data_IF_760813347386
#
_entry.id   IF_760813347386
#
_cell.length_a   1.000
_cell.length_b   1.000
_cell.length_c   1.000
_cell.angle_alpha   90.00
_cell.angle_beta   90.00
_cell.angle_gamma   90.00
#
_symmetry.space_group_name_H-M   'P 1'
#
loop_
_entity.id
_entity.type
_entity.pdbx_description
1 polymer ?
#
# COMPACT_ATOMS: atom_id res chain seq x y z
N UNK A 1 6.40 30.52 3.01
CA UNK A 1 6.76 28.72 2.64
C UNK A 1 5.79 28.73 1.43
N UNK A 2 5.76 28.42 0.47
CA UNK A 2 4.83 28.25 -0.27
C UNK A 2 4.42 26.44 0.27
N UNK A 3 3.73 26.25 0.38
CA UNK A 3 3.40 24.53 0.80
C UNK A 3 2.97 24.49 -0.84
N UNK A 4 3.95 23.31 -0.94
CA UNK A 4 3.61 22.55 -2.38
C UNK A 4 2.43 21.79 -2.47
N UNK A 5 1.31 22.21 -3.11
CA UNK A 5 0.23 21.15 -3.01
C UNK A 5 0.41 20.03 -3.89
N UNK A 6 0.66 19.04 -2.80
CA UNK A 6 0.60 17.65 -3.42
C UNK A 6 -0.56 17.26 -4.30
N UNK A 7 -0.50 17.03 -5.30
CA UNK A 7 -1.60 16.45 -6.32
C UNK A 7 -1.84 14.96 -5.96
N UNK A 8 -3.08 14.53 -4.79
CA UNK A 8 -3.49 13.52 -4.68
C UNK A 8 -4.58 12.92 -5.55
N UNK A 9 -4.99 11.74 -5.21
CA UNK A 9 -5.86 10.77 -5.86
C UNK A 9 -6.20 10.14 -4.91
N UNK A 10 -7.70 9.50 -4.38
CA UNK A 10 -8.00 8.76 -3.76
C UNK A 10 -7.82 7.16 -3.68
N UNK A 11 -6.75 6.46 -3.51
CA UNK A 11 -6.23 5.05 -3.74
C UNK A 11 -7.70 3.81 -4.18
N UNK A 12 -6.86 3.27 -4.90
CA UNK A 12 -7.99 1.83 -4.90
C UNK A 12 -6.60 0.60 -4.92
N UNK A 13 -7.36 -0.45 -4.88
CA UNK A 13 -6.19 -2.14 -5.08
C UNK A 13 -5.77 -1.60 -6.02
N UNK A 14 -6.26 -1.61 -7.27
CA UNK A 14 -5.98 -1.45 -8.55
C UNK A 14 -4.62 -0.39 -8.87
N UNK A 15 -5.17 1.00 -8.05
CA UNK A 15 -3.85 1.82 -8.48
C UNK A 15 -2.93 1.46 -7.30
N UNK A 16 -2.85 1.04 -6.51
CA UNK A 16 -1.54 0.49 -5.60
C UNK A 16 -1.31 -1.06 -5.86
N UNK A 17 -1.07 -1.87 -6.95
CA UNK A 17 -0.99 -3.17 -7.34
C UNK A 17 0.21 -2.47 -8.10
N UNK A 18 1.63 -3.48 -7.72
CA UNK A 18 2.82 -3.60 -8.68
C UNK A 18 2.35 -4.09 -9.93
N UNK A 19 3.23 -4.12 -10.77
CA UNK A 19 3.10 -3.96 -11.91
C UNK A 19 3.81 -5.79 -12.71
N UNK A 20 4.76 -5.74 -11.58
CA UNK A 20 5.69 -7.27 -11.58
C UNK A 20 5.56 -7.77 -10.68
N UNK A 21 4.17 -8.33 -9.75
CA UNK A 21 3.84 -9.23 -8.55
C UNK A 21 4.07 -10.65 -9.44
N UNK A 22 4.76 -11.16 -8.06
CA UNK A 22 5.01 -12.83 -8.52
C UNK A 22 4.03 -13.82 -7.35
N UNK A 23 3.80 -14.48 -8.15
CA UNK A 23 2.96 -15.59 -6.95
C UNK A 23 4.05 -16.74 -7.17
N UNK A 24 4.04 -17.54 -5.85
CA UNK A 24 5.11 -18.81 -6.15
C UNK A 24 4.71 -19.66 -6.82
N UNK A 25 3.59 -19.59 -7.25
CA UNK A 25 3.07 -20.75 -8.19
C UNK A 25 3.47 -20.18 -9.92
N UNK A 26 3.78 -19.00 -10.54
CA UNK A 26 4.66 -18.88 -11.82
C UNK A 26 5.41 -19.35 -12.56
N UNK A 27 5.28 -19.70 -13.42
CA UNK A 27 6.39 -20.91 -14.34
C UNK A 27 7.43 -20.50 -14.04
N UNK A 28 7.99 -18.44 -14.72
CA UNK A 28 9.02 -17.78 -14.53
C UNK A 28 9.33 -16.81 -13.62
N UNK A 29 9.47 -17.32 -12.81
CA UNK A 29 10.12 -16.75 -11.17
C UNK A 29 11.17 -16.08 -11.38
N UNK A 30 10.94 -14.61 -11.59
CA UNK A 30 12.62 -13.75 -10.86
C UNK A 30 12.97 -13.65 -9.39
N UNK A 31 13.81 -14.40 -9.13
CA UNK A 31 14.25 -15.34 -7.70
C UNK A 31 13.74 -14.26 -6.37
N UNK A 32 13.62 -12.54 -7.04
CA UNK A 32 13.39 -11.99 -5.95
C UNK A 32 12.76 -10.69 -6.66
N UNK A 33 11.67 -10.65 -6.05
CA UNK A 33 10.40 -8.95 -6.36
C UNK A 33 10.73 -8.33 -5.77
N UNK A 34 11.44 -7.09 -6.37
CA UNK A 34 11.85 -5.80 -5.53
C UNK A 34 10.86 -4.97 -5.61
N UNK A 35 9.95 -5.66 -4.51
CA UNK A 35 8.58 -4.80 -4.73
C UNK A 35 8.45 -3.35 -3.62
N UNK A 36 9.79 -3.42 -3.35
CA UNK A 36 9.79 -1.77 -2.88
C UNK A 36 10.15 -0.70 -3.86
N UNK A 37 10.94 -0.82 -4.83
CA UNK A 37 11.43 0.12 -5.77
C UNK A 37 9.64 0.10 -6.46
N UNK A 38 8.88 -0.65 -6.83
CA UNK A 38 7.58 -0.80 -7.40
C UNK A 38 6.30 0.32 -6.44
N UNK A 39 6.93 0.49 -5.09
CA UNK A 39 5.65 1.21 -4.13
C UNK A 39 5.61 1.99 -4.73
N UNK A 40 3.97 2.45 -4.62
CA UNK A 40 3.55 3.78 -5.09
C UNK A 40 3.76 4.87 -3.94
N UNK A 41 3.84 6.38 -3.89
CA UNK A 41 3.97 6.94 -3.14
C UNK A 41 2.51 7.50 -2.60
N UNK A 42 2.37 7.50 -1.69
CA UNK A 42 1.10 7.95 -1.09
C UNK A 42 0.90 8.44 0.43
N UNK A 43 -0.05 9.13 0.47
CA UNK A 43 -0.31 9.88 2.27
C UNK A 43 -1.29 8.98 2.45
N UNK A 44 -1.10 8.11 4.09
CA UNK A 44 -1.69 7.58 5.22
C UNK A 44 -2.24 8.51 5.56
N UNK A 45 -3.61 9.13 6.09
CA UNK A 45 -3.84 9.71 7.39
C UNK A 45 -3.01 10.90 7.00
N UNK A 46 -2.97 11.30 6.11
CA UNK A 46 -2.03 12.54 6.15
C UNK A 46 -0.47 12.57 6.14
N UNK A 47 0.27 10.73 7.00
CA UNK A 47 1.61 10.45 6.86
C UNK A 47 2.08 10.10 5.09
N UNK A 48 2.74 11.15 4.87
CA UNK A 48 4.07 10.21 3.50
C UNK A 48 3.78 9.44 3.83
N UNK A 49 4.23 8.26 2.84
CA UNK A 49 5.12 7.31 2.64
C UNK A 49 5.23 6.26 1.22
N UNK A 50 5.55 5.59 1.40
CA UNK A 50 5.23 4.28 -0.25
C UNK A 50 3.88 2.97 0.68
N UNK A 51 3.04 2.79 -0.50
CA UNK A 51 2.20 1.91 -0.17
C UNK A 51 2.13 0.46 -1.75
N UNK A 52 2.26 -0.41 -1.71
CA UNK A 52 1.67 -0.91 -2.43
C UNK A 52 0.53 -2.45 -1.94
N UNK A 53 -0.12 -3.21 -2.87
CA UNK A 53 -0.63 -4.21 -3.20
C UNK A 53 -0.53 -5.32 -3.79
N UNK A 54 -0.38 -6.53 -3.57
CA UNK A 54 0.04 -8.03 -4.64
C UNK A 54 0.15 -8.49 -3.60
N UNK A 55 1.05 -9.85 -4.16
CA UNK A 55 1.20 -11.36 -3.56
C UNK A 55 2.62 -11.19 -3.34
N UNK A 56 2.98 -10.07 -3.03
CA UNK A 56 4.62 -9.81 -2.98
C UNK A 56 5.75 -10.88 -3.08
N UNK A 57 5.59 -12.00 -4.07
CA UNK A 57 6.66 -13.22 -3.98
C UNK A 57 5.85 -14.11 -2.44
N UNK A 58 4.87 -14.11 -2.23
CA UNK A 58 3.93 -14.98 -1.12
C UNK A 58 2.79 -15.36 -1.65
N UNK A 59 1.98 -16.19 -0.85
CA UNK A 59 0.92 -17.12 -1.57
C UNK A 59 -0.69 -16.00 -1.12
N UNK A 60 -0.39 -14.62 -0.91
CA UNK A 60 -1.89 -14.08 -0.70
C UNK A 60 -1.37 -12.56 -1.23
N UNK A 61 -2.58 -11.95 -2.22
CA UNK A 61 -2.83 -10.43 -1.34
C UNK A 61 -2.37 -10.35 -0.29
N UNK A 62 -2.23 -9.11 -0.34
CA UNK A 62 -1.54 -7.98 1.04
C UNK A 62 -1.51 -6.40 0.20
N UNK A 63 -1.83 -6.08 1.14
CA UNK A 63 -1.57 -4.67 1.53
C UNK A 63 -0.14 -4.37 1.72
N UNK A 64 1.18 -3.58 1.87
CA UNK A 64 2.33 -2.92 2.46
C UNK A 64 2.63 -1.95 2.43
N UNK A 65 2.47 -0.69 3.41
CA UNK A 65 2.89 0.25 3.82
C UNK A 65 4.22 0.78 4.75
N UNK A 66 4.80 1.98 3.45
CA UNK A 66 6.02 2.06 4.41
C UNK A 66 5.82 3.42 4.79
N UNK A 67 6.13 3.82 6.02
CA UNK A 67 5.62 5.27 6.42
C UNK A 67 7.46 6.30 6.51
N UNK A 68 7.16 7.21 6.04
CA UNK A 68 8.44 8.68 6.73
C UNK A 68 8.12 8.67 8.49
N UNK A 69 6.85 8.96 9.09
CA UNK A 69 6.96 9.07 10.50
C UNK A 69 6.05 7.77 10.92
N UNK A 70 5.63 7.82 12.56
CA UNK A 70 4.81 6.17 13.03
C UNK A 70 4.17 6.70 13.23
N UNK A 71 2.95 5.82 12.65
CA UNK A 71 1.27 5.92 12.91
C UNK A 71 0.61 5.41 13.71
N UNK A 72 -0.62 5.73 14.62
CA UNK A 72 -0.33 5.73 16.22
C UNK A 72 -0.84 3.86 16.03
N UNK A 73 -1.69 3.36 14.94
CA UNK A 73 -2.04 2.49 14.75
C UNK A 73 -1.26 1.51 13.90
N UNK A 74 -0.76 1.91 12.95
CA UNK A 74 0.26 1.28 11.70
C UNK A 74 1.51 1.38 11.78
N UNK A 75 2.53 1.65 12.60
CA UNK A 75 3.66 2.03 13.12
C UNK A 75 4.18 2.77 11.53
N UNK A 76 5.36 2.41 11.38
CA UNK A 76 6.59 2.53 10.32
C UNK A 76 6.20 2.00 9.18
N UNK A 77 5.91 0.76 9.57
CA UNK A 77 6.29 -0.88 8.21
C UNK A 77 5.22 -1.32 8.73
N UNK A 78 4.34 -1.75 8.04
CA UNK A 78 2.83 -1.93 7.86
C UNK A 78 2.34 -2.99 6.51
N UNK A 79 2.20 -4.46 7.34
CA UNK A 79 1.33 -5.23 6.24
C UNK A 79 0.23 -5.69 6.83
N UNK A 80 -0.38 -6.31 5.59
CA UNK A 80 -1.82 -7.23 6.08
C UNK A 80 -2.13 -7.76 4.78
N UNK A 81 -2.85 -9.39 4.90
CA UNK A 81 -3.53 -9.83 4.41
C UNK A 81 -5.08 -9.63 4.38
N UNK A 82 -5.23 -8.91 5.37
CA UNK A 82 -6.84 -8.26 5.98
C UNK A 82 -6.92 -7.36 5.33
N UNK A 83 -7.43 -6.93 4.32
CA UNK A 83 -7.73 -5.71 4.10
C UNK A 83 -9.22 -5.11 2.98
N UNK A 84 -9.39 -4.38 3.00
CA UNK A 84 -10.76 -4.23 2.17
C UNK A 84 -10.88 -2.84 1.32
N UNK A 85 -10.80 -2.70 0.49
CA UNK A 85 -10.98 -1.09 0.02
C UNK A 85 -12.50 -0.74 0.28
N UNK A 86 -13.28 -0.21 1.18
CA UNK A 86 -14.74 0.17 1.03
C UNK A 86 -15.13 1.41 0.14
N UNK A 87 -14.36 1.71 0.27
CA UNK A 87 -14.68 3.35 -1.26
C UNK A 87 -13.16 3.36 -1.38
N UNK A 88 -12.98 4.25 -2.34
CA UNK A 88 -11.23 4.78 -3.35
C UNK A 88 -11.23 5.50 -1.80
N UNK A 89 -10.02 5.49 -1.61
CA UNK A 89 -8.97 5.95 -0.44
C UNK A 89 -9.88 5.56 1.10
N UNK A 90 -10.20 4.50 1.38
CA UNK A 90 -10.56 4.31 2.70
C UNK A 90 -10.44 2.80 2.95
N UNK A 91 -9.54 2.29 3.28
CA UNK A 91 -9.50 1.14 3.67
C UNK A 91 -9.40 0.58 5.05
N UNK A 92 -10.60 -0.33 5.21
CA UNK A 92 -10.70 -1.85 6.19
C UNK A 92 -9.31 -2.34 6.65
N UNK A 93 -8.88 -2.88 7.75
CA UNK A 93 -7.69 -3.51 8.10
C UNK A 93 -8.12 -4.23 9.10
N UNK A 94 -7.10 -5.58 9.35
CA UNK A 94 -7.64 -6.88 10.45
C UNK A 94 -9.27 -7.26 10.56
N UNK A 95 -9.23 -7.31 11.87
CA UNK A 95 -10.44 -8.14 12.01
C UNK A 95 -11.60 -7.36 13.16
N UNK A 96 -11.10 -5.63 13.43
CA UNK A 96 -11.90 -5.15 14.49
C UNK A 96 -12.54 -3.68 13.87
N UNK A 97 -12.86 -4.13 12.37
CA UNK A 97 -13.61 -2.90 11.83
C UNK A 97 -12.37 -1.80 11.80
N UNK A 98 -10.96 -1.75 12.36
CA UNK A 98 -9.84 -0.35 12.15
C UNK A 98 -10.33 0.06 10.42
N UNK A 99 -9.88 1.74 9.88
CA UNK A 99 -9.62 1.91 9.13
C UNK A 99 -8.95 3.05 8.97
N UNK A 100 -7.85 3.03 7.69
CA UNK A 100 -6.75 4.55 7.66
C UNK A 100 -7.66 4.79 6.29
N UNK A 101 -7.15 5.72 5.57
CA UNK A 101 -7.41 6.43 4.96
C UNK A 101 -5.51 6.82 3.62
N UNK A 102 -6.10 6.65 2.47
CA UNK A 102 -5.15 6.12 1.76
C UNK A 102 -4.94 6.99 0.48
N UNK A 103 -3.92 7.85 -0.17
CA UNK A 103 -4.00 8.88 -1.03
C UNK A 103 -2.91 8.44 -1.60
N UNK A 104 -3.17 8.22 -3.29
CA UNK A 104 -2.09 7.94 -4.44
C UNK A 104 -1.79 9.65 -4.92
N UNK A 105 -0.02 9.48 -4.56
CA UNK A 105 0.67 10.89 -5.13
C UNK A 105 0.63 10.92 -6.76
N UNK A 106 0.12 11.92 -7.47
CA UNK A 106 0.42 11.72 -8.58
C UNK A 106 1.04 12.77 -9.14
#
# INVERSE_FOLDING_TARGET
MTEEKIETIPATEESLMIENDVHPFDEDLPKTVNFFEQMHPVLVDGIKGKACTGTLGTYSDRIRINLEEEHPELGTDFQTKYFIFKEPGLVLWGHNESTFKIEKIV
#
